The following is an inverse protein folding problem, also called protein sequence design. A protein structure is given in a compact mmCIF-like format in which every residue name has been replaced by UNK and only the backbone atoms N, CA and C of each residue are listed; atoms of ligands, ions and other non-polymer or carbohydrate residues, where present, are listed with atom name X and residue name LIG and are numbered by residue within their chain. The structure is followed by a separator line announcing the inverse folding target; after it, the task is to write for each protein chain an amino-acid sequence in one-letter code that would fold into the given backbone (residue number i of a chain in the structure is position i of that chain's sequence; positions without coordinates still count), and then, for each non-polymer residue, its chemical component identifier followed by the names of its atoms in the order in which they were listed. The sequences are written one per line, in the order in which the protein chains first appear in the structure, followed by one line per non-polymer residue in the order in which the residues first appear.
data_IF_737144077426
#
_entry.id   IF_737144077426
#
_cell.length_a   1.000
_cell.length_b   1.000
_cell.length_c   1.000
_cell.angle_alpha   90.00
_cell.angle_beta   90.00
_cell.angle_gamma   90.00
#
_symmetry.space_group_name_H-M   'P 1'
#
loop_
_entity.id
_entity.type
_entity.pdbx_description
1 polymer ?
#
# COMPACT_ATOMS: atom_id res chain seq x y z
N UNK A 1 -44.29 3.71 13.59
CA UNK A 1 -43.53 4.85 13.77
C UNK A 1 -43.13 5.08 12.49
N UNK A 2 -42.77 5.97 11.21
CA UNK A 2 -41.70 5.58 10.13
C UNK A 2 -40.08 5.87 10.43
N UNK A 3 -39.42 4.68 9.82
CA UNK A 3 -38.07 5.04 10.39
C UNK A 3 -37.38 6.01 9.97
N UNK A 4 -37.35 6.76 11.35
CA UNK A 4 -36.44 8.61 11.03
C UNK A 4 -35.43 8.05 9.99
N UNK A 5 -34.77 7.69 9.51
CA UNK A 5 -33.57 7.23 9.11
C UNK A 5 -33.82 6.25 7.22
N UNK A 6 -34.81 6.57 6.80
CA UNK A 6 -35.30 6.09 5.41
C UNK A 6 -34.31 7.29 4.24
N UNK A 7 -33.33 6.58 3.38
CA UNK A 7 -32.18 7.44 2.81
C UNK A 7 -32.96 7.89 1.89
N UNK A 8 -32.65 8.42 1.18
CA UNK A 8 -33.05 9.57 -0.22
C UNK A 8 -34.09 10.74 0.30
N UNK A 9 -34.52 11.11 -0.64
CA UNK A 9 -35.09 12.48 -1.23
C UNK A 9 -36.66 12.12 -0.91
N UNK A 10 -37.05 10.93 -1.93
CA UNK A 10 -37.91 10.45 -1.41
C UNK A 10 -38.81 10.48 -0.05
N UNK A 11 -37.84 10.15 1.04
CA UNK A 11 -38.56 9.66 2.11
C UNK A 11 -38.80 11.27 2.81
N UNK A 12 -38.54 12.18 2.50
CA UNK A 12 -38.82 13.90 2.58
C UNK A 12 -40.07 13.82 2.11
N UNK A 13 -40.25 13.87 1.06
CA UNK A 13 -41.91 14.41 -0.06
C UNK A 13 -42.79 13.62 0.57
N UNK A 14 -43.97 14.25 0.45
CA UNK A 14 -45.42 14.37 1.36
C UNK A 14 -46.07 13.73 -0.11
N UNK A 15 -46.35 12.76 -0.70
CA UNK A 15 -47.07 12.03 -1.48
C UNK A 15 -48.59 11.35 -1.10
N UNK A 16 -49.37 12.35 -2.37
CA UNK A 16 -50.95 11.71 -1.98
C UNK A 16 -51.00 10.43 -3.34
N UNK A 17 -51.12 9.59 -2.97
CA UNK A 17 -52.06 8.47 -3.76
C UNK A 17 -53.40 8.95 -4.58
N UNK A 18 -53.52 8.80 -5.95
CA UNK A 18 -54.54 8.89 -6.54
C UNK A 18 -54.46 7.79 -7.62
N UNK A 19 -55.64 6.46 -7.32
CA UNK A 19 -56.11 5.98 -8.68
C UNK A 19 -55.71 6.22 -9.97
N UNK A 20 -55.49 5.85 -10.92
CA UNK A 20 -55.68 6.44 -12.03
C UNK A 20 -56.23 4.75 -12.82
N UNK A 21 -57.63 5.19 -13.79
CA UNK A 21 -57.83 4.07 -14.14
C UNK A 21 -57.36 3.93 -15.75
N UNK A 22 -56.54 2.76 -16.20
CA UNK A 22 -55.44 2.64 -17.06
C UNK A 22 -56.68 1.72 -18.54
N UNK A 23 -56.58 2.07 -19.38
CA UNK A 23 -57.71 1.57 -20.40
C UNK A 23 -57.16 0.14 -20.53
N UNK A 24 -56.04 -0.45 -19.53
CA UNK A 24 -56.00 -2.24 -19.96
C UNK A 24 -56.21 -2.83 -18.13
N UNK A 25 -57.13 -2.37 -17.72
CA UNK A 25 -57.85 -3.37 -16.31
C UNK A 25 -56.90 -3.52 -14.79
N UNK A 26 -55.64 -2.88 -15.23
CA UNK A 26 -54.01 -2.71 -14.30
C UNK A 26 -54.39 -1.21 -13.79
N UNK A 27 -54.55 -1.16 -12.23
CA UNK A 27 -54.92 0.00 -11.43
C UNK A 27 -53.49 0.44 -10.97
N UNK A 28 -52.84 1.52 -11.84
CA UNK A 28 -51.67 1.96 -11.39
C UNK A 28 -52.24 3.38 -10.59
N UNK A 29 -51.28 2.88 -9.56
CA UNK A 29 -51.27 4.05 -8.46
C UNK A 29 -50.43 5.46 -8.62
N UNK A 30 -50.94 6.94 -8.94
CA UNK A 30 -50.20 7.98 -9.05
C UNK A 30 -49.83 8.80 -8.02
N UNK A 31 -48.74 8.53 -8.37
CA UNK A 31 -47.99 9.54 -7.10
C UNK A 31 -47.23 10.39 -7.09
N UNK A 32 -48.21 11.96 -6.84
CA UNK A 32 -47.95 13.03 -6.91
C UNK A 32 -47.72 13.75 -5.88
N UNK A 33 -46.60 14.58 -5.68
CA UNK A 33 -45.78 15.35 -4.79
C UNK A 33 -46.58 16.50 -4.40
N UNK A 34 -47.02 16.10 -3.19
CA UNK A 34 -47.75 17.54 -2.20
C UNK A 34 -47.07 18.67 -1.48
N UNK A 35 -45.95 18.01 -1.30
CA UNK A 35 -45.07 19.34 -0.38
C UNK A 35 -43.59 18.71 0.13
N UNK A 36 -43.11 19.25 1.47
CA UNK A 36 -42.46 18.44 2.67
C UNK A 36 -42.36 18.10 3.53
N UNK A 37 -42.39 16.68 4.20
CA UNK A 37 -42.30 16.76 5.80
C UNK A 37 -41.55 17.73 6.55
N UNK A 38 -42.26 18.85 6.86
CA UNK A 38 -41.10 19.97 7.59
C UNK A 38 -40.89 19.32 8.62
N UNK A 39 -41.39 18.74 9.47
CA UNK A 39 -41.38 17.91 10.80
C UNK A 39 -39.95 16.99 10.50
N UNK A 40 -40.09 16.27 9.59
CA UNK A 40 -39.03 15.65 9.46
C UNK A 40 -37.44 15.95 9.23
N UNK A 41 -37.87 17.25 8.60
CA UNK A 41 -36.46 18.19 7.79
C UNK A 41 -35.84 18.31 8.70
N UNK A 42 -36.63 19.45 10.15
CA UNK A 42 -36.05 19.86 11.28
C UNK A 42 -35.67 18.85 11.96
N UNK A 43 -36.32 17.51 12.45
CA UNK A 43 -35.53 16.56 13.30
C UNK A 43 -34.19 16.46 12.35
N UNK A 44 -33.86 16.13 11.07
CA UNK A 44 -32.47 15.39 10.45
C UNK A 44 -32.17 17.37 10.80
N UNK A 45 -32.44 17.54 10.58
CA UNK A 45 -31.01 19.33 10.62
C UNK A 45 -30.35 19.33 12.14
N UNK A 46 -31.62 19.28 13.24
CA UNK A 46 -31.00 18.73 14.58
C UNK A 46 -30.08 18.12 14.82
N UNK A 47 -30.31 17.10 14.38
CA UNK A 47 -28.98 15.64 14.00
C UNK A 47 -28.01 15.98 12.72
N UNK A 48 -27.93 16.77 12.18
CA UNK A 48 -26.98 17.15 11.25
C UNK A 48 -25.55 18.18 11.90
N UNK A 49 -24.45 17.29 11.22
CA UNK A 49 -23.24 17.30 11.56
C UNK A 49 -22.66 16.44 13.24
N UNK A 50 -23.65 15.58 13.77
CA UNK A 50 -23.40 14.93 14.59
C UNK A 50 -22.98 13.70 14.27
N UNK A 51 -22.10 13.08 14.76
CA UNK A 51 -21.55 11.69 14.65
C UNK A 51 -22.23 10.53 15.79
N UNK A 52 -22.77 9.57 15.75
CA UNK A 52 -22.64 8.40 16.90
C UNK A 52 -22.24 7.40 16.47
N UNK A 53 -21.57 7.09 17.38
CA UNK A 53 -21.50 5.08 17.25
C UNK A 53 -21.77 4.10 18.31
N UNK A 54 -22.33 3.03 18.09
CA UNK A 54 -23.19 1.75 18.98
C UNK A 54 -22.18 0.78 18.78
N UNK A 55 -22.35 0.84 20.29
CA UNK A 55 -21.19 -0.59 20.25
C UNK A 55 -21.98 -1.41 21.62
N UNK A 56 -21.80 -2.92 21.34
CA UNK A 56 -21.94 -3.86 22.32
C UNK A 56 -20.86 -3.80 23.26
N UNK A 57 -21.07 -4.09 24.33
CA UNK A 57 -20.67 -4.69 25.58
C UNK A 57 -20.40 -5.93 25.44
N UNK A 58 -18.77 -6.52 25.24
CA UNK A 58 -18.87 -8.06 25.59
C UNK A 58 -19.01 -8.13 27.48
N UNK A 59 -19.57 -9.48 27.56
CA UNK A 59 -19.68 -10.10 28.56
C UNK A 59 -18.87 -10.07 29.62
N UNK A 60 -17.63 -10.43 29.01
CA UNK A 60 -16.15 -10.53 30.15
C UNK A 60 -15.73 -8.86 30.60
N UNK A 61 -16.39 -8.34 30.38
CA UNK A 61 -16.14 -6.77 30.68
C UNK A 61 -16.51 -6.03 31.78
N UNK A 62 -16.54 -6.46 33.04
CA UNK A 62 -17.30 -5.71 33.68
C UNK A 62 -17.53 -3.99 33.82
N UNK A 63 -16.33 -3.53 33.76
CA UNK A 63 -16.04 -2.05 34.02
C UNK A 63 -16.94 -1.39 32.77
N UNK A 64 -16.87 0.12 32.39
CA UNK A 64 -17.12 0.80 31.34
C UNK A 64 -15.79 0.72 30.48
N UNK A 65 -16.21 0.98 29.44
CA UNK A 65 -15.29 1.35 27.86
C UNK A 65 -14.77 2.42 28.30
N UNK A 66 -13.67 3.13 28.11
CA UNK A 66 -13.34 4.53 27.88
C UNK A 66 -13.95 4.73 26.44
N UNK A 67 -14.33 5.89 26.35
CA UNK A 67 -14.99 6.52 24.89
C UNK A 67 -13.63 6.56 24.23
N UNK A 68 -12.30 7.26 24.53
CA UNK A 68 -11.23 7.02 23.66
C UNK A 68 -10.98 5.65 23.20
N UNK A 69 -11.63 4.49 23.89
CA UNK A 69 -10.59 3.16 23.67
C UNK A 69 -11.74 2.23 22.62
N UNK A 70 -12.90 2.84 22.95
CA UNK A 70 -13.96 2.42 21.82
C UNK A 70 -14.01 3.38 20.77
N UNK A 71 -13.62 4.60 20.26
CA UNK A 71 -13.24 5.16 18.92
C UNK A 71 -11.66 4.84 18.34
N UNK A 72 -10.83 4.54 19.66
CA UNK A 72 -9.64 3.87 18.36
C UNK A 72 -9.84 2.47 18.22
N UNK A 73 -10.79 1.54 18.58
CA UNK A 73 -11.28 0.03 18.33
C UNK A 73 -11.75 0.07 17.39
N UNK A 74 -12.62 1.58 16.92
CA UNK A 74 -13.43 1.75 15.74
C UNK A 74 -12.41 1.98 14.39
N UNK A 75 -11.27 3.17 14.38
CA UNK A 75 -10.30 3.23 13.66
C UNK A 75 -9.72 1.87 13.30
N UNK A 76 -9.58 1.01 13.95
CA UNK A 76 -8.42 -0.42 13.46
C UNK A 76 -9.58 -0.56 12.35
N UNK A 77 -11.16 -0.30 11.93
CA UNK A 77 -12.05 -0.38 10.86
C UNK A 77 -11.16 0.00 9.26
N UNK A 78 -10.31 0.99 9.45
CA UNK A 78 -10.22 2.25 8.14
C UNK A 78 -8.97 1.13 8.05
N UNK A 79 -7.88 0.39 8.67
CA UNK A 79 -6.73 -0.58 8.36
C UNK A 79 -7.40 -1.63 7.85
N UNK A 80 -8.70 -2.08 7.55
CA UNK A 80 -9.16 -3.23 7.72
C UNK A 80 -9.38 -2.95 5.54
N UNK A 81 -10.12 -1.75 5.93
CA UNK A 81 -10.63 -1.08 4.38
C UNK A 81 -9.18 -0.89 3.77
N UNK A 82 -8.07 -0.32 4.03
CA UNK A 82 -6.61 0.06 3.76
C UNK A 82 -6.07 -1.42 3.16
N UNK A 83 -6.39 -2.58 3.82
CA UNK A 83 -5.71 -4.18 3.66
C UNK A 83 -6.39 -4.36 2.15
N UNK A 84 -7.66 -3.87 2.20
CA UNK A 84 -8.85 -4.41 0.68
C UNK A 84 -8.35 -3.76 -0.56
N UNK A 85 -8.03 -2.35 -0.43
CA UNK A 85 -7.96 -1.62 -1.25
C UNK A 85 -6.13 -1.86 -1.58
N UNK A 86 -5.20 -2.24 -0.97
CA UNK A 86 -3.96 -3.14 -1.34
C UNK A 86 -4.01 -4.11 -1.78
N UNK A 87 -4.53 -5.15 -1.63
CA UNK A 87 -5.29 -6.48 -1.95
C UNK A 87 -5.61 -5.92 -3.47
N UNK A 88 -6.76 -5.35 -3.90
CA UNK A 88 -7.16 -4.93 -4.97
C UNK A 88 -5.91 -4.40 -5.84
N UNK A 89 -5.01 -3.52 -5.51
CA UNK A 89 -4.64 -2.73 -6.58
C UNK A 89 -2.70 -3.17 -6.68
N UNK A 90 -1.93 -3.57 -5.31
CA UNK A 90 -0.70 -3.70 -5.45
C UNK A 90 -0.86 -5.15 -5.69
N UNK A 91 -1.70 -6.17 -5.60
CA UNK A 91 -1.52 -7.65 -5.49
C UNK A 91 -2.63 -7.56 -6.74
N UNK A 92 -3.42 -6.68 -7.32
CA UNK A 92 -3.94 -7.13 -7.81
C UNK A 92 -4.98 -8.66 -8.11
N UNK A 93 -5.79 -9.26 -6.52
CA UNK A 93 -6.80 -9.56 -6.35
C UNK A 93 -7.70 -10.02 -7.81
N UNK A 94 -7.76 -9.19 -8.43
CA UNK A 94 -8.69 -8.90 -9.88
C UNK A 94 -7.91 -7.89 -10.60
N UNK A 95 -8.10 -8.43 -11.69
CA UNK A 95 -8.72 -9.27 -12.40
C UNK A 95 -8.17 -10.77 -12.22
N UNK A 96 -8.66 -11.90 -12.03
CA UNK A 96 -8.25 -13.20 -11.72
C UNK A 96 -8.53 -14.16 -13.24
N UNK A 97 -7.78 -14.61 -14.18
CA UNK A 97 -7.82 -15.12 -15.13
C UNK A 97 -8.05 -16.75 -15.02
N UNK A 98 -8.21 -17.00 -13.99
CA UNK A 98 -8.59 -18.55 -13.47
C UNK A 98 -9.56 -19.23 -13.29
N UNK A 99 -10.24 -20.66 -13.41
CA UNK A 99 -11.34 -20.96 -14.27
C UNK A 99 -11.39 -21.98 -12.70
N UNK A 100 -10.48 -22.56 -12.78
CA UNK A 100 -10.71 -23.78 -11.45
C UNK A 100 -10.70 -23.35 -10.23
N UNK A 101 -11.53 -24.03 -9.36
CA UNK A 101 -12.13 -23.61 -7.87
C UNK A 101 -10.31 -23.46 -7.40
N UNK A 102 -9.91 -24.54 -7.35
CA UNK A 102 -8.16 -24.52 -6.48
C UNK A 102 -7.87 -23.42 -7.23
N UNK A 103 -7.37 -23.29 -7.97
CA UNK A 103 -6.47 -22.02 -9.16
C UNK A 103 -7.07 -20.69 -8.18
N UNK A 104 -8.11 -20.01 -7.87
CA UNK A 104 -8.39 -19.22 -7.75
C UNK A 104 -8.22 -19.52 -5.93
N UNK A 105 -8.47 -20.47 -5.25
CA UNK A 105 -8.12 -20.43 -4.05
C UNK A 105 -6.95 -20.48 -3.75
N UNK A 106 -5.77 -20.66 -4.64
CA UNK A 106 -4.36 -20.67 -4.26
C UNK A 106 -3.93 -19.33 -4.76
N UNK A 107 -4.42 -18.53 -6.07
CA UNK A 107 -4.44 -17.62 -6.22
C UNK A 107 -4.59 -15.83 -4.39
N UNK A 108 -6.09 -16.35 -4.63
CA UNK A 108 -6.61 -15.56 -3.32
C UNK A 108 -5.42 -15.67 -1.67
N UNK A 109 -4.93 -17.17 -1.86
CA UNK A 109 -4.29 -17.44 -0.66
C UNK A 109 -2.93 -16.75 -0.62
N UNK A 110 -2.46 -16.76 -2.03
CA UNK A 110 -1.21 -16.04 -1.81
C UNK A 110 -0.92 -14.77 -2.09
N UNK A 111 -2.18 -13.82 -2.23
CA UNK A 111 -2.45 -12.43 -1.98
C UNK A 111 -2.57 -12.51 0.16
N UNK A 112 -3.32 -12.87 0.31
CA UNK A 112 -3.47 -12.86 1.54
C UNK A 112 -2.19 -13.38 2.20
N UNK A 113 -1.56 -14.01 1.87
CA UNK A 113 -0.03 -14.50 2.50
C UNK A 113 1.08 -13.11 2.57
N UNK A 114 0.61 -12.62 1.34
CA UNK A 114 1.57 -11.36 0.88
C UNK A 114 1.44 -10.11 1.60
N UNK A 115 -0.27 -9.82 1.63
CA UNK A 115 -0.24 -8.75 2.36
C UNK A 115 -0.46 -8.87 3.96
N UNK A 116 -0.07 -9.94 4.56
CA UNK A 116 0.37 -9.89 5.74
C UNK A 116 1.86 -10.12 6.10
N UNK A 117 2.47 -10.66 4.73
CA UNK A 117 4.38 -10.01 5.13
C UNK A 117 4.14 -8.73 5.04
N UNK A 118 3.56 -8.23 3.82
CA UNK A 118 3.99 -6.72 3.76
C UNK A 118 3.33 -6.01 5.30
N UNK A 119 2.11 -6.09 6.10
CA UNK A 119 1.72 -5.72 7.11
C UNK A 119 2.39 -6.20 8.40
N UNK A 120 3.27 -7.01 8.75
CA UNK A 120 4.47 -7.43 9.29
C UNK A 120 5.90 -6.40 8.93
N UNK A 121 6.04 -6.43 7.80
CA UNK A 121 7.13 -5.31 7.35
C UNK A 121 7.01 -3.69 7.44
N UNK A 122 5.26 -3.24 7.32
CA UNK A 122 5.42 -2.24 7.93
C UNK A 122 5.38 -2.01 9.30
N UNK A 123 4.90 -2.93 10.12
CA UNK A 123 4.95 -2.95 11.33
C UNK A 123 6.30 -2.85 12.15
N UNK A 124 7.31 -3.54 11.74
CA UNK A 124 8.62 -3.49 11.37
C UNK A 124 9.74 -2.19 11.53
N UNK A 125 8.50 -1.72 10.59
CA UNK A 125 9.72 -0.05 9.96
C UNK A 125 8.91 0.75 11.17
N UNK A 126 7.98 0.93 11.45
CA UNK A 126 7.68 1.90 12.52
C UNK A 126 8.25 1.76 13.84
N UNK A 127 8.63 0.55 14.18
CA UNK A 127 9.26 -0.17 15.54
C UNK A 127 10.87 0.30 15.06
N UNK A 128 10.87 0.66 13.78
CA UNK A 128 12.50 1.17 13.89
C UNK A 128 12.33 3.05 14.02
N UNK A 129 11.37 3.73 14.05
CA UNK A 129 11.10 5.35 14.29
C UNK A 129 11.01 5.33 12.60
N UNK A 130 10.55 5.06 11.89
CA UNK A 130 10.36 5.00 10.67
C UNK A 130 9.06 5.21 10.35
N UNK A 131 8.49 5.83 9.32
CA UNK A 131 6.81 5.72 8.98
C UNK A 131 6.56 5.57 7.13
N UNK A 132 6.49 4.70 6.64
CA UNK A 132 6.62 4.12 5.28
C UNK A 132 5.21 3.99 4.84
N UNK A 133 4.24 4.32 4.04
CA UNK A 133 3.16 4.07 3.19
C UNK A 133 3.25 2.45 3.02
N UNK A 134 2.29 1.77 2.80
CA UNK A 134 2.35 0.67 1.98
C UNK A 134 2.58 0.87 0.49
N UNK A 135 2.30 1.84 -0.50
CA UNK A 135 2.74 1.91 -1.62
C UNK A 135 4.33 2.04 -1.88
N UNK A 136 4.71 3.49 -0.98
CA UNK A 136 6.07 3.38 -0.87
C UNK A 136 7.06 2.44 -0.50
N UNK A 137 6.71 1.34 0.34
CA UNK A 137 6.95 0.17 0.75
C UNK A 137 7.00 -0.66 -0.69
N UNK A 138 6.04 -0.80 -1.44
CA UNK A 138 5.51 -1.83 -2.44
C UNK A 138 6.68 -1.47 -3.87
N UNK A 139 6.59 -0.36 -4.09
CA UNK A 139 7.47 0.77 -4.76
C UNK A 139 8.75 0.92 -4.51
N UNK A 140 9.65 0.52 -3.15
CA UNK A 140 10.88 0.79 -2.75
C UNK A 140 11.42 -0.69 -3.19
N UNK A 141 10.50 -1.73 -2.75
CA UNK A 141 10.63 -3.84 -3.21
C UNK A 141 10.60 -3.73 -4.78
N UNK A 142 9.73 -3.12 -5.59
CA UNK A 142 9.56 -3.37 -6.65
C UNK A 142 10.90 -3.35 -7.49
N UNK A 143 11.10 -1.73 -7.20
CA UNK A 143 12.44 -1.32 -7.20
C UNK A 143 13.88 -1.26 -7.06
N UNK A 144 14.01 -2.31 -6.21
CA UNK A 144 15.24 -3.07 -5.35
C UNK A 144 15.55 -3.95 -6.54
N UNK A 145 16.81 -3.14 -7.53
CA UNK A 145 17.16 -4.04 -8.64
C UNK A 145 18.78 -3.66 -8.49
N UNK A 146 19.47 -4.87 -8.58
CA UNK A 146 20.80 -4.90 -8.28
C UNK A 146 21.48 -5.33 -9.95
N UNK A 147 22.75 -4.54 -10.45
CA UNK A 147 23.28 -4.94 -11.76
C UNK A 147 24.32 -5.56 -11.29
N UNK A 148 24.46 -6.56 -12.08
CA UNK A 148 25.97 -7.15 -11.88
C UNK A 148 26.85 -6.78 -13.35
N UNK A 149 27.95 -6.31 -12.89
CA UNK A 149 29.18 -6.09 -13.74
C UNK A 149 30.23 -6.83 -13.70
N UNK A 150 30.13 -7.65 -14.70
CA UNK A 150 31.67 -8.66 -14.91
C UNK A 150 32.27 -8.63 -16.11
N UNK A 151 33.66 -8.39 -15.81
CA UNK A 151 34.66 -7.80 -17.22
C UNK A 151 34.96 -9.51 -18.04
N UNK A 152 35.15 -10.12 -17.27
CA UNK A 152 35.43 -12.22 -17.13
C UNK A 152 34.72 -12.35 -17.27
N UNK A 153 33.23 -12.76 -16.83
CA UNK A 153 32.55 -13.70 -16.27
C UNK A 153 32.80 -14.17 -14.75
N UNK A 154 33.76 -14.18 -14.39
CA UNK A 154 34.71 -14.26 -12.81
C UNK A 154 34.40 -13.97 -11.86
N UNK A 155 35.31 -12.44 -12.03
CA UNK A 155 35.06 -11.39 -11.13
C UNK A 155 33.95 -10.44 -11.58
N UNK A 156 32.74 -9.74 -10.31
CA UNK A 156 32.21 -8.80 -11.11
C UNK A 156 31.51 -8.08 -9.86
N UNK A 157 31.27 -7.04 -9.87
CA UNK A 157 30.67 -5.84 -9.13
C UNK A 157 29.59 -5.64 -9.26
N UNK A 158 28.65 -5.45 -8.00
CA UNK A 158 26.86 -5.08 -8.05
C UNK A 158 26.68 -3.96 -7.72
N UNK A 159 25.97 -3.34 -8.67
CA UNK A 159 25.34 -1.78 -8.29
C UNK A 159 24.09 -1.70 -8.24
N UNK A 160 24.02 -1.22 -6.88
CA UNK A 160 22.55 -1.02 -6.63
C UNK A 160 21.56 0.04 -7.53
N UNK A 161 21.00 -0.42 -8.48
CA UNK A 161 20.11 0.32 -9.37
C UNK A 161 19.02 1.03 -8.63
N UNK A 162 18.70 1.96 -7.88
CA UNK A 162 18.11 2.83 -7.34
C UNK A 162 17.96 3.58 -8.70
N UNK A 163 16.55 3.84 -8.47
CA UNK A 163 16.13 4.89 -10.08
C UNK A 163 16.38 6.05 -9.08
N UNK A 164 17.28 6.48 -10.38
CA UNK A 164 17.90 7.54 -9.59
C UNK A 164 16.77 8.86 -11.07
N UNK A 165 15.98 9.42 -10.32
CA UNK A 165 15.34 10.40 -11.29
C UNK A 165 15.87 11.52 -11.00
N UNK A 166 15.67 12.53 -12.35
CA UNK A 166 16.54 13.89 -12.43
C UNK A 166 18.04 14.32 -12.08
N UNK A 167 18.23 12.97 -12.08
CA UNK A 167 19.71 13.39 -11.81
C UNK A 167 20.40 14.65 -12.55
N UNK A 168 20.17 14.66 -14.13
CA UNK A 168 20.38 15.86 -14.87
C UNK A 168 18.89 16.55 -15.37
N UNK A 169 18.59 17.28 -14.31
CA UNK A 169 17.60 17.98 -14.09
C UNK A 169 18.37 19.54 -14.01
N UNK A 170 17.45 21.00 -14.53
CA UNK A 170 18.11 22.38 -14.54
C UNK A 170 18.16 22.65 -13.18
N UNK A 171 17.31 22.35 -12.24
CA UNK A 171 17.30 22.15 -11.05
C UNK A 171 18.45 21.98 -9.82
N UNK A 172 19.28 20.32 -10.07
CA UNK A 172 20.26 19.46 -9.93
C UNK A 172 21.65 19.72 -10.36
N UNK A 173 21.61 20.39 -11.36
CA UNK A 173 22.83 21.19 -12.50
C UNK A 173 22.95 22.58 -12.13
N UNK A 174 22.43 23.35 -10.72
CA UNK A 174 23.18 24.57 -10.88
C UNK A 174 23.83 24.71 -9.96
N UNK A 175 24.80 25.70 -10.07
CA UNK A 175 25.59 25.57 -9.01
C UNK A 175 24.81 26.07 -7.54
N UNK A 176 25.24 25.67 -6.41
CA UNK A 176 24.96 25.77 -5.24
C UNK A 176 25.51 27.39 -4.75
N UNK A 177 24.44 28.34 -4.49
CA UNK A 177 25.10 29.80 -4.26
C UNK A 177 25.78 30.01 -3.13
N UNK A 178 25.87 28.75 -2.28
CA UNK A 178 26.21 28.48 -1.32
C UNK A 178 27.80 27.70 -0.69
N UNK A 179 27.87 26.87 -1.87
CA UNK A 179 28.74 26.01 -2.24
C UNK A 179 29.46 26.02 -3.82
N UNK A 180 29.82 27.28 -4.13
CA UNK A 180 30.42 27.12 -5.51
C UNK A 180 31.18 26.88 -6.31
N UNK A 181 32.26 25.86 -5.21
CA UNK A 181 33.26 24.89 -5.30
C UNK A 181 32.77 23.48 -5.66
N UNK A 182 31.78 22.96 -5.15
CA UNK A 182 31.31 21.76 -5.26
C UNK A 182 30.50 21.64 -6.49
N UNK A 183 30.97 20.59 -7.23
CA UNK A 183 30.43 20.31 -8.05
C UNK A 183 29.21 19.68 -8.56
N UNK A 184 28.17 19.55 -9.25
CA UNK A 184 26.59 19.41 -8.95
C UNK A 184 26.61 18.02 -8.86
N UNK A 185 27.64 17.01 -9.39
CA UNK A 185 28.03 15.87 -9.40
C UNK A 185 28.42 15.39 -7.83
N UNK A 186 29.28 16.27 -7.40
CA UNK A 186 29.84 15.97 -5.90
C UNK A 186 28.56 15.86 -5.19
N UNK A 187 28.26 17.21 -5.14
CA UNK A 187 26.74 17.14 -4.27
C UNK A 187 26.01 15.97 -4.14
N UNK A 188 25.57 15.87 -5.54
CA UNK A 188 25.01 14.17 -6.13
C UNK A 188 25.25 13.13 -5.26
N UNK A 189 26.31 12.89 -5.29
CA UNK A 189 27.20 11.93 -4.46
C UNK A 189 26.87 12.03 -3.13
N UNK A 190 27.19 13.05 -2.92
CA UNK A 190 27.27 13.51 -1.25
C UNK A 190 25.74 13.74 -1.20
N UNK A 191 25.00 13.70 -1.31
CA UNK A 191 23.74 13.57 -1.29
C UNK A 191 23.01 11.82 -1.20
N UNK A 192 23.54 11.02 -2.11
CA UNK A 192 23.16 9.84 -2.31
C UNK A 192 24.00 8.99 -0.58
N UNK A 193 25.97 9.10 -0.43
CA UNK A 193 25.65 8.95 0.65
C UNK A 193 25.06 9.19 1.98
N UNK A 194 24.69 10.44 1.72
CA UNK A 194 23.52 10.97 3.09
C UNK A 194 22.01 10.44 3.38
N UNK A 195 21.77 9.86 1.81
CA UNK A 195 20.20 10.50 1.95
C UNK A 195 20.10 8.80 2.39
N UNK A 196 18.99 8.00 3.35
CA UNK A 196 18.92 6.90 3.49
C UNK A 196 17.72 6.51 2.32
N UNK A 197 17.67 5.80 1.28
CA UNK A 197 16.58 5.72 0.48
C UNK A 197 15.54 4.34 1.16
N UNK A 198 14.43 4.40 0.74
CA UNK A 198 13.80 3.72 1.10
C UNK A 198 13.75 2.18 1.55
N UNK A 199 14.40 1.87 0.51
CA UNK A 199 15.19 0.49 0.59
C UNK A 199 16.34 0.18 1.70
N UNK A 200 16.66 0.96 1.93
CA UNK A 200 17.87 0.70 3.18
C UNK A 200 17.00 1.06 4.04
N UNK A 201 15.98 1.93 4.23
CA UNK A 201 15.34 2.09 6.00
C UNK A 201 14.12 0.18 5.82
N UNK A 202 13.90 0.04 4.59
CA UNK A 202 13.76 -1.60 4.76
C UNK A 202 14.40 -2.07 5.53
N UNK A 203 15.67 -2.33 4.82
CA UNK A 203 16.64 -3.34 4.60
C UNK A 203 16.99 -3.35 6.61
N UNK A 204 17.32 -2.39 7.27
CA UNK A 204 17.89 -2.08 8.43
C UNK A 204 16.12 -2.33 9.27
N UNK A 205 15.21 -2.51 9.21
CA UNK A 205 14.07 -2.74 9.85
C UNK A 205 14.01 -3.94 10.02
N UNK A 206 14.70 -4.87 8.80
CA UNK A 206 14.78 -6.17 8.91
C UNK A 206 15.94 -7.06 9.83
N UNK A 207 16.75 -5.92 9.93
CA UNK A 207 18.13 -6.18 10.28
C UNK A 207 19.06 -6.88 9.33
N UNK A 208 18.91 -6.46 8.12
CA UNK A 208 20.13 -6.43 6.82
C UNK A 208 20.41 -5.12 7.00
N UNK A 209 22.28 -5.83 5.90
CA UNK A 209 23.18 -4.82 6.08
C UNK A 209 22.45 -3.22 5.02
N UNK A 210 22.79 -2.39 4.53
CA UNK A 210 22.26 -1.27 3.58
C UNK A 210 23.14 -1.80 2.11
N UNK A 211 23.00 -1.77 1.15
CA UNK A 211 23.53 -1.93 -0.21
C UNK A 211 24.00 -0.30 -0.70
N UNK A 212 25.56 0.17 -0.31
CA UNK A 212 26.07 0.71 -0.57
C UNK A 212 26.29 0.75 -2.66
N UNK A 213 25.98 2.08 -3.50
CA UNK A 213 26.54 1.83 -4.01
C UNK A 213 26.99 0.53 -5.16
N UNK A 214 28.42 0.24 -4.93
CA UNK A 214 28.79 -0.88 -5.68
C UNK A 214 29.60 -1.73 -5.04
N UNK A 215 29.15 -2.24 -5.00
CA UNK A 215 29.56 -3.98 -3.94
C UNK A 215 30.45 -5.33 -4.11
N UNK A 216 31.38 -5.99 -3.73
CA UNK A 216 31.53 -6.91 -4.62
C UNK A 216 30.48 -8.35 -4.25
N UNK A 217 30.55 -9.48 -4.93
CA UNK A 217 29.49 -10.53 -5.16
C UNK A 217 29.25 -10.91 -3.34
N UNK A 218 30.72 -10.76 -2.79
CA UNK A 218 30.87 -11.59 -1.41
C UNK A 218 29.72 -10.03 0.15
N UNK A 219 30.11 -9.05 -0.48
CA UNK A 219 29.44 -8.22 0.20
C UNK A 219 28.03 -7.94 -0.14
N UNK A 220 27.69 -8.12 -1.01
CA UNK A 220 26.34 -8.64 -1.24
C UNK A 220 25.54 -9.69 -0.54
N UNK A 221 26.33 -10.69 -0.65
CA UNK A 221 25.83 -11.95 -0.04
C UNK A 221 25.74 -11.71 1.77
N UNK A 222 26.72 -10.97 2.33
CA UNK A 222 27.16 -10.64 3.28
C UNK A 222 26.01 -9.56 3.89
N UNK A 223 25.70 -8.55 3.14
CA UNK A 223 24.31 -7.48 2.99
C UNK A 223 23.47 -7.80 3.51
N UNK A 224 23.08 -9.43 2.98
CA UNK A 224 21.54 -9.98 2.46
C UNK A 224 21.27 -11.24 3.30
N UNK A 225 22.66 -11.43 3.97
CA UNK A 225 22.57 -12.60 4.56
C UNK A 225 22.02 -14.19 3.89
N UNK A 226 22.53 -13.99 2.64
CA UNK A 226 22.54 -15.31 2.02
C UNK A 226 23.20 -16.28 2.60
N UNK A 227 22.74 -18.14 2.55
CA UNK A 227 23.06 -18.73 2.82
C UNK A 227 23.60 -19.35 1.20
N UNK A 228 24.67 -19.63 1.17
CA UNK A 228 25.50 -20.30 -0.08
C UNK A 228 26.38 -19.98 -1.41
N UNK A 229 26.85 -18.89 -0.49
CA UNK A 229 28.06 -18.26 -2.04
C UNK A 229 26.82 -17.52 -2.57
N UNK A 230 28.17 -16.40 -3.27
CA UNK A 230 27.57 -15.47 -4.73
C UNK A 230 27.18 -16.45 -5.71
N UNK A 231 27.54 -17.53 -5.52
CA UNK A 231 27.23 -17.92 -6.90
C UNK A 231 25.64 -18.02 -6.73
N UNK A 232 24.87 -18.35 -6.61
CA UNK A 232 23.05 -18.36 -6.29
C UNK A 232 22.66 -16.79 -6.43
N UNK A 233 23.43 -15.67 -6.67
CA UNK A 233 22.93 -14.43 -7.07
C UNK A 233 23.60 -14.15 -8.59
N UNK A 234 24.39 -14.58 -9.44
CA UNK A 234 24.50 -14.70 -10.45
C UNK A 234 24.01 -16.04 -11.03
N UNK A 235 22.65 -15.61 -11.69
CA UNK A 235 21.88 -16.93 -12.35
C UNK A 235 22.52 -17.62 -12.96
N UNK A 236 21.73 -18.79 -13.24
CA UNK A 236 22.28 -20.63 -13.64
C UNK A 236 23.32 -20.11 -14.60
N UNK A 237 22.99 -19.17 -15.91
CA UNK A 237 23.33 -19.24 -16.84
C UNK A 237 24.85 -18.14 -17.19
N UNK A 238 25.04 -17.83 -16.15
CA UNK A 238 26.04 -16.25 -15.43
C UNK A 238 27.19 -17.81 -14.90
N UNK A 239 26.51 -18.70 -13.84
CA UNK A 239 27.39 -19.85 -13.69
C UNK A 239 27.42 -20.49 -14.22
N UNK A 240 26.99 -20.97 -15.95
CA UNK A 240 27.56 -22.02 -16.65
C UNK A 240 28.80 -21.21 -17.58
N UNK A 241 28.75 -20.02 -17.94
CA UNK A 241 29.64 -19.21 -18.22
C UNK A 241 31.34 -19.16 -17.64
N UNK A 242 30.71 -18.77 -16.24
CA UNK A 242 32.14 -19.27 -15.10
C UNK A 242 32.64 -20.72 -15.28
N UNK A 243 31.76 -21.29 -14.95
CA UNK A 243 32.27 -22.92 -14.86
C UNK A 243 32.61 -23.35 -15.98
N UNK A 244 32.31 -22.91 -17.66
CA UNK A 244 33.52 -23.09 -18.83
C UNK A 244 34.58 -22.43 -18.57
N UNK A 245 34.51 -21.24 -18.44
CA UNK A 245 35.90 -20.34 -17.99
C UNK A 245 36.56 -20.94 -16.66
N UNK A 246 36.48 -21.70 -16.04
CA UNK A 246 37.30 -22.42 -15.02
C UNK A 246 37.79 -23.67 -15.22
N UNK A 247 37.48 -23.92 -16.49
CA UNK A 247 37.93 -25.16 -16.81
C UNK A 247 38.74 -24.99 -18.53
N UNK A 248 39.40 -23.76 -18.76
CA UNK A 248 39.53 -23.15 -20.10
C UNK A 248 41.06 -22.53 -19.14
#
# INVERSE_FOLDING_TARGET
MAPVCSSGWRSIVQVKVTDADSAQGKKESLYIAKGLKEELIKKRRRLAGFSAMVYKKPEDIKEELNDADILSSYKKLVRIEDCFRVMKSNFSIRPMFVRNKEHISGHITICVMALILLRILQIKIEESGNKLSVDEISSALRNANIVAHSSNGIDGYFTNAQCHDNIYSIENTKIDPLDPMLTPIDRYINKLKNGQSHIDIILKSVNLASLIGAMNAKDVARSLKVFGGYEQLVGADNCKIQSYMAQA
#
